data_IF_828803005362
#
_entry.id   IF_828803005362
#
_cell.length_a   1.000
_cell.length_b   1.000
_cell.length_c   1.000
_cell.angle_alpha   90.00
_cell.angle_beta   90.00
_cell.angle_gamma   90.00
#
_symmetry.space_group_name_H-M   'P 1'
#
loop_
_entity.id
_entity.type
_entity.pdbx_description
1 polymer ?
#
# COMPACT_ATOMS: atom_id res chain seq x y z
N UNK A 1 23.79 42.42 -0.98
CA UNK A 1 22.13 42.10 -0.40
C UNK A 1 21.34 41.95 -2.22
N UNK A 2 21.27 42.51 -3.05
CA UNK A 2 20.45 42.63 -4.24
C UNK A 2 20.74 41.26 -4.90
N UNK A 3 22.01 40.87 -5.39
CA UNK A 3 22.30 39.44 -5.61
C UNK A 3 22.13 38.71 -5.19
N UNK A 4 21.74 38.29 -3.50
CA UNK A 4 21.40 36.92 -2.72
C UNK A 4 20.00 36.87 -2.75
N UNK A 5 18.94 38.30 -2.59
CA UNK A 5 17.42 38.06 -2.72
C UNK A 5 16.64 37.59 -4.38
N UNK A 6 17.58 37.98 -5.24
CA UNK A 6 17.51 37.80 -6.53
C UNK A 6 17.84 36.39 -7.09
N UNK A 7 18.83 35.62 -6.13
CA UNK A 7 19.24 34.33 -6.47
C UNK A 7 17.87 33.31 -5.31
N UNK A 8 17.70 33.50 -4.60
CA UNK A 8 16.12 33.77 -3.74
C UNK A 8 15.07 33.51 -4.52
N UNK A 9 14.61 34.42 -5.13
CA UNK A 9 13.24 34.96 -6.06
C UNK A 9 13.32 33.99 -7.14
N UNK A 10 14.54 33.54 -8.04
CA UNK A 10 14.80 32.57 -9.02
C UNK A 10 15.06 31.32 -8.42
N UNK A 11 15.49 31.08 -7.49
CA UNK A 11 15.51 29.42 -6.96
C UNK A 11 13.80 28.70 -6.65
N UNK A 12 12.93 29.76 -6.36
CA UNK A 12 11.99 29.94 -5.55
C UNK A 12 10.84 30.02 -6.66
N UNK A 13 11.02 30.52 -7.75
CA UNK A 13 10.39 30.08 -8.89
C UNK A 13 10.62 29.01 -9.69
N UNK A 14 11.89 28.61 -9.40
CA UNK A 14 12.48 27.33 -10.34
C UNK A 14 11.70 26.09 -9.78
N UNK A 15 11.41 26.47 -8.32
CA UNK A 15 10.79 25.21 -7.19
C UNK A 15 9.32 24.87 -7.82
N UNK A 16 8.57 26.26 -7.84
CA UNK A 16 7.62 26.19 -8.05
C UNK A 16 6.97 25.96 -9.43
N UNK A 17 7.60 26.59 -10.68
CA UNK A 17 7.49 25.46 -11.69
C UNK A 17 7.94 24.32 -11.57
N UNK A 18 8.63 23.75 -11.36
CA UNK A 18 8.81 22.39 -11.33
C UNK A 18 7.77 21.21 -10.49
N UNK A 19 7.32 21.82 -9.22
CA UNK A 19 6.14 21.00 -8.47
C UNK A 19 4.81 20.95 -9.47
N UNK A 20 4.68 22.38 -10.04
CA UNK A 20 4.03 22.38 -11.15
C UNK A 20 3.92 21.22 -12.55
N UNK A 21 5.08 21.35 -12.83
CA UNK A 21 5.52 20.42 -13.84
C UNK A 21 5.28 18.86 -13.33
N UNK A 22 5.50 18.33 -11.94
CA UNK A 22 5.28 17.36 -11.91
C UNK A 22 4.06 16.93 -11.28
N UNK A 23 3.05 17.70 -10.88
CA UNK A 23 1.57 17.89 -10.90
C UNK A 23 0.70 17.61 -12.12
N UNK A 24 1.27 18.51 -13.18
CA UNK A 24 0.64 17.85 -14.44
C UNK A 24 1.09 16.59 -14.97
N UNK A 25 2.18 16.45 -14.55
CA UNK A 25 2.85 14.61 -15.27
C UNK A 25 2.13 13.75 -14.56
N UNK A 26 2.00 13.97 -13.15
CA UNK A 26 1.28 12.92 -12.19
C UNK A 26 -0.23 12.73 -12.63
N UNK A 27 -1.11 13.31 -13.43
CA UNK A 27 -2.17 13.17 -13.10
C UNK A 27 -2.93 14.30 -12.82
N UNK A 28 -2.26 15.55 -11.48
CA UNK A 28 -2.91 16.18 -10.91
C UNK A 28 -4.13 17.01 -11.04
N UNK A 29 -4.25 17.69 -12.45
CA UNK A 29 -5.51 18.33 -13.06
C UNK A 29 -6.66 17.58 -13.03
N UNK A 30 -6.45 15.91 -13.82
CA UNK A 30 -7.55 15.09 -13.72
C UNK A 30 -8.36 14.62 -12.17
N UNK A 31 -7.15 14.51 -11.40
CA UNK A 31 -7.70 14.36 -10.38
C UNK A 31 -8.16 15.08 -9.82
N UNK A 32 -7.65 16.36 -9.52
CA UNK A 32 -8.16 17.53 -9.02
C UNK A 32 -9.65 17.71 -9.83
N UNK A 33 -9.76 17.70 -10.96
CA UNK A 33 -11.44 17.57 -11.25
C UNK A 33 -12.68 16.30 -10.90
N UNK A 34 -11.74 15.45 -11.26
CA UNK A 34 -12.54 14.36 -10.13
C UNK A 34 -12.95 14.36 -8.86
N UNK A 35 -12.26 14.71 -8.32
CA UNK A 35 -12.84 15.46 -6.47
C UNK A 35 -13.51 16.28 -6.53
N UNK A 36 -13.57 17.28 -7.46
CA UNK A 36 -14.43 18.13 -7.21
C UNK A 36 -15.60 18.38 -7.75
N UNK A 37 -15.69 17.13 -8.26
CA UNK A 37 -17.05 17.08 -8.83
C UNK A 37 -18.38 15.38 -8.07
N UNK A 38 -17.69 15.23 -6.77
CA UNK A 38 -17.80 14.30 -5.93
C UNK A 38 -18.10 14.91 -5.03
N UNK A 39 -18.70 16.27 -4.70
CA UNK A 39 -19.17 16.97 -3.74
C UNK A 39 -20.26 16.05 -3.10
N UNK A 40 -19.53 15.73 -1.80
CA UNK A 40 -21.21 14.71 -1.18
C UNK A 40 -20.50 13.12 0.19
N UNK A 41 -19.32 12.78 -0.53
CA UNK A 41 -18.75 11.87 0.43
C UNK A 41 -17.85 12.12 1.81
N UNK A 42 -18.18 11.95 2.61
CA UNK A 42 -17.84 12.40 4.19
C UNK A 42 -16.69 11.71 4.44
N UNK A 43 -15.42 11.97 3.86
CA UNK A 43 -13.86 11.23 4.10
C UNK A 43 -13.24 11.21 3.05
N UNK A 44 -13.00 12.79 2.36
CA UNK A 44 -12.63 13.19 0.82
C UNK A 44 -11.11 13.05 1.10
N UNK A 45 -10.68 11.92 -0.06
CA UNK A 45 -9.66 11.43 -0.81
C UNK A 45 -8.95 13.35 -0.87
N UNK A 46 -8.04 13.34 -0.36
CA UNK A 46 -7.05 14.39 -0.18
C UNK A 46 -6.02 14.91 -0.75
N UNK A 47 -5.35 15.55 -1.74
CA UNK A 47 -4.31 16.51 -2.32
C UNK A 47 -3.12 16.67 -1.31
N UNK A 48 -2.21 16.25 -0.91
CA UNK A 48 -1.05 16.91 -0.14
C UNK A 48 -0.17 17.56 -1.02
N UNK A 49 0.13 18.62 -0.02
CA UNK A 49 1.89 19.28 -0.97
C UNK A 49 2.41 18.52 -0.44
N UNK A 50 4.20 18.51 -0.96
CA UNK A 50 5.57 18.13 -0.21
C UNK A 50 5.52 18.75 0.45
N UNK A 51 5.23 20.01 0.85
CA UNK A 51 5.46 20.90 2.44
C UNK A 51 4.55 20.21 3.60
N UNK A 52 3.58 19.72 3.23
CA UNK A 52 2.39 19.22 4.68
C UNK A 52 3.19 17.85 4.57
N UNK A 53 3.76 17.03 3.82
CA UNK A 53 4.12 15.75 4.24
C UNK A 53 5.75 15.99 4.74
N UNK A 54 6.54 16.51 4.37
CA UNK A 54 7.87 16.55 4.89
C UNK A 54 7.24 17.28 6.71
N UNK A 55 6.76 18.07 6.62
CA UNK A 55 6.37 18.97 8.29
C UNK A 55 5.31 17.28 8.99
N UNK A 56 4.93 16.40 8.48
CA UNK A 56 4.23 15.72 8.93
C UNK A 56 5.13 14.39 9.28
N UNK A 57 6.08 14.18 8.79
CA UNK A 57 7.68 13.40 9.24
C UNK A 57 8.40 13.80 9.46
N UNK A 58 8.86 14.76 10.04
CA UNK A 58 9.58 15.68 10.72
C UNK A 58 11.10 15.37 9.29
N UNK A 59 10.25 15.75 8.31
CA UNK A 59 11.71 15.96 6.99
C UNK A 59 12.07 14.50 6.73
N UNK A 60 10.72 13.50 6.97
CA UNK A 60 11.59 12.25 6.43
C UNK A 60 12.78 11.60 7.69
N UNK A 61 12.31 11.95 8.82
CA UNK A 61 13.33 11.10 9.96
C UNK A 61 13.00 9.62 9.50
N UNK A 62 14.67 9.65 10.06
CA UNK A 62 14.77 7.77 10.31
C UNK A 62 13.74 7.28 11.23
N UNK A 63 13.90 8.05 12.18
CA UNK A 63 12.88 7.92 13.72
C UNK A 63 11.72 7.36 13.16
N UNK A 64 10.79 8.09 12.31
CA UNK A 64 9.53 7.97 11.95
C UNK A 64 8.82 6.90 10.79
N UNK A 65 10.27 6.17 10.29
CA UNK A 65 10.02 5.22 9.55
C UNK A 65 9.27 3.77 10.10
N UNK A 66 8.52 3.20 9.64
CA UNK A 66 7.39 2.19 9.88
C UNK A 66 7.65 0.93 8.82
N UNK A 67 8.42 1.13 7.63
CA UNK A 67 8.48 -0.04 6.84
C UNK A 67 9.41 0.64 6.12
N UNK A 68 10.32 -0.28 5.53
CA UNK A 68 11.16 -0.52 4.16
C UNK A 68 11.03 -1.43 3.27
N UNK A 69 10.33 -1.04 2.33
CA UNK A 69 10.33 -2.63 0.96
C UNK A 69 10.81 -2.01 -0.26
N UNK A 70 11.46 -3.17 -1.51
CA UNK A 70 11.37 -3.30 -2.40
C UNK A 70 11.05 -1.76 -3.26
N UNK A 71 9.60 -1.11 -2.85
CA UNK A 71 9.24 0.12 -3.75
C UNK A 71 9.24 1.26 -3.05
N UNK A 72 9.14 1.42 -1.40
CA UNK A 72 10.11 2.58 -1.21
C UNK A 72 9.64 2.44 0.79
N UNK A 73 9.69 3.68 1.35
CA UNK A 73 9.79 3.47 2.25
C UNK A 73 8.43 4.03 3.13
N UNK A 74 8.00 3.69 3.83
CA UNK A 74 7.03 3.94 5.22
C UNK A 74 7.36 5.25 5.92
N UNK A 75 6.85 5.97 6.56
CA UNK A 75 6.73 6.80 7.25
C UNK A 75 5.64 6.63 8.29
N UNK A 76 5.86 6.77 9.25
CA UNK A 76 4.54 7.37 10.41
C UNK A 76 4.75 9.46 10.04
N UNK A 77 3.56 9.46 9.79
CA UNK A 77 3.42 11.36 9.92
C UNK A 77 2.25 11.84 10.86
N UNK A 78 2.37 13.08 11.43
CA UNK A 78 1.46 13.76 11.96
C UNK A 78 0.79 14.39 11.16
N UNK A 79 -0.45 15.09 10.78
CA UNK A 79 -1.05 15.87 10.28
C UNK A 79 -0.83 16.84 11.12
N UNK A 80 -1.97 18.02 10.63
CA UNK A 80 -2.19 19.29 12.24
C UNK A 80 -3.06 18.85 12.50
N UNK A 81 -4.34 18.14 12.55
CA UNK A 81 -5.34 17.64 12.77
C UNK A 81 -5.65 16.94 14.04
N UNK A 82 -4.24 16.36 14.22
CA UNK A 82 -3.49 15.30 15.13
C UNK A 82 -3.66 13.77 14.43
N UNK A 83 -4.25 13.92 13.11
CA UNK A 83 -4.83 12.56 12.52
C UNK A 83 -3.02 12.33 12.31
N UNK A 84 -3.14 10.57 12.75
CA UNK A 84 -1.86 9.85 12.41
C UNK A 84 -2.23 9.12 11.23
N UNK A 85 -0.95 9.51 10.12
CA UNK A 85 -1.11 8.95 9.01
C UNK A 85 0.35 7.73 8.60
N UNK A 86 -0.05 7.04 7.73
CA UNK A 86 1.27 6.27 7.40
C UNK A 86 1.58 6.88 5.62
N UNK A 87 3.18 6.95 4.79
CA UNK A 87 3.14 7.90 4.59
C UNK A 87 4.65 7.05 3.13
N UNK A 88 3.87 6.52 1.75
CA UNK A 88 4.69 5.53 1.41
C UNK A 88 5.37 6.51 0.46
N UNK A 89 6.82 6.44 0.72
CA UNK A 89 7.68 7.51 -0.47
C UNK A 89 8.81 6.25 -1.12
N UNK A 90 8.57 6.69 -2.44
CA UNK A 90 9.24 6.01 -3.39
C UNK A 90 11.00 5.94 -3.08
N UNK A 91 11.35 5.15 -3.07
CA UNK A 91 13.00 5.09 -3.36
C UNK A 91 13.94 5.24 -4.13
N UNK A 92 13.33 4.82 -5.60
CA UNK A 92 14.43 5.64 -6.92
C UNK A 92 13.42 6.20 -7.38
N UNK A 93 13.66 7.20 -8.96
CA UNK A 93 12.70 7.37 -9.77
C UNK A 93 12.58 6.81 -10.76
N UNK A 94 12.00 5.09 -11.14
CA UNK A 94 11.92 4.55 -11.86
C UNK A 94 9.96 5.03 -12.57
N UNK A 95 10.01 4.21 -13.74
CA UNK A 95 9.00 4.33 -14.11
C UNK A 95 7.36 3.79 -13.86
N UNK A 96 8.27 2.30 -13.86
CA UNK A 96 7.50 1.13 -13.22
C UNK A 96 6.94 1.83 -11.78
N UNK A 97 7.78 2.48 -11.09
CA UNK A 97 7.03 2.79 -9.59
C UNK A 97 6.23 4.16 -9.79
N UNK A 98 6.04 4.69 -11.01
CA UNK A 98 5.00 5.88 -11.19
C UNK A 98 3.47 4.73 -11.94
N UNK A 99 3.79 4.17 -12.67
CA UNK A 99 2.59 3.19 -13.08
C UNK A 99 1.98 2.22 -11.50
N UNK A 100 2.33 2.04 -11.02
CA UNK A 100 2.09 1.28 -9.42
C UNK A 100 1.44 2.23 -8.56
N UNK A 101 1.93 3.36 -8.58
CA UNK A 101 1.61 4.24 -8.14
C UNK A 101 0.06 4.26 -8.50
N UNK A 102 -0.18 4.57 -9.64
CA UNK A 102 -1.50 5.33 -10.46
C UNK A 102 -2.30 3.85 -9.94
N UNK A 103 -2.14 2.52 -10.78
CA UNK A 103 -2.37 1.39 -10.53
C UNK A 103 -2.94 1.45 -8.82
N UNK A 104 -2.22 1.79 -7.58
CA UNK A 104 -2.53 1.68 -6.51
C UNK A 104 -3.49 2.56 -5.87
N UNK A 105 -3.53 3.84 -6.63
CA UNK A 105 -4.38 4.89 -6.35
C UNK A 105 -6.12 4.65 -7.27
N UNK A 106 -5.67 4.09 -8.72
CA UNK A 106 -6.68 3.97 -8.99
C UNK A 106 -7.50 2.37 -8.32
N UNK A 107 -7.26 1.59 -8.08
CA UNK A 107 -7.52 0.27 -7.58
C UNK A 107 -8.17 0.69 -6.02
N UNK A 108 -7.36 1.53 -5.56
CA UNK A 108 -7.62 1.29 -4.12
C UNK A 108 -9.21 3.08 -3.65
N UNK A 109 -9.17 3.43 -4.52
CA UNK A 109 -10.04 4.46 -4.91
C UNK A 109 -11.45 3.81 -5.18
N UNK A 110 -11.84 2.52 -5.46
CA UNK A 110 -12.79 2.15 -6.02
C UNK A 110 -13.42 0.90 -4.67
N UNK A 111 -12.52 0.79 -3.61
CA UNK A 111 -12.58 -0.09 -2.42
C UNK A 111 -12.98 0.49 -1.39
N UNK A 112 -14.17 0.10 -0.93
CA UNK A 112 -14.24 0.41 0.74
C UNK A 112 -14.48 -0.47 1.06
N UNK A 113 -13.87 -1.31 2.19
CA UNK A 113 -14.05 -2.34 3.09
C UNK A 113 -13.16 -2.02 4.52
N UNK A 114 -14.00 -2.58 5.54
CA UNK A 114 -13.34 -2.58 6.48
C UNK A 114 -11.23 -2.84 6.86
N UNK A 115 -11.83 -4.36 6.11
CA UNK A 115 -10.31 -5.06 6.17
C UNK A 115 -9.79 -4.90 5.22
N UNK A 116 -9.77 -3.50 4.26
CA UNK A 116 -8.80 -3.26 3.46
C UNK A 116 -7.80 -1.90 3.94
N UNK A 117 -7.00 -1.48 3.44
CA UNK A 117 -6.23 -0.51 4.18
C UNK A 117 -6.83 0.79 3.56
N UNK A 118 -6.78 2.04 4.46
CA UNK A 118 -7.83 3.16 3.49
C UNK A 118 -6.68 3.78 2.85
N UNK A 119 -7.24 3.85 1.35
CA UNK A 119 -5.80 5.36 1.14
C UNK A 119 -6.81 6.84 1.18
N UNK A 120 -6.04 7.60 2.27
CA UNK A 120 -6.26 8.62 2.27
C UNK A 120 -6.04 10.21 1.55
N UNK A 121 -4.96 10.32 0.76
CA UNK A 121 -4.87 10.41 -0.69
C UNK A 121 -3.45 10.44 -1.04
N UNK A 122 -2.54 11.46 -1.87
CA UNK A 122 -1.53 11.32 -2.52
C UNK A 122 -1.04 12.56 -2.40
N UNK A 123 0.43 12.63 -2.80
CA UNK A 123 1.57 13.95 -3.15
C UNK A 123 1.65 13.97 -4.60
N UNK A 124 1.42 15.09 -5.54
CA UNK A 124 2.00 15.04 -6.71
C UNK A 124 2.89 15.67 -7.14
N UNK A 125 3.40 16.94 -6.38
CA UNK A 125 4.59 17.98 -6.22
C UNK A 125 5.67 17.42 -7.07
N UNK A 126 6.19 16.34 -6.71
CA UNK A 126 7.64 15.45 -6.44
C UNK A 126 7.72 14.68 -7.72
N UNK A 127 8.64 14.43 -8.12
CA UNK A 127 9.19 13.21 -9.21
C UNK A 127 8.55 11.93 -9.50
N UNK A 128 8.50 11.17 -8.16
CA UNK A 128 7.39 10.37 -8.13
C UNK A 128 6.42 10.72 -7.14
N UNK A 129 5.34 10.32 -7.19
CA UNK A 129 3.81 10.70 -6.34
C UNK A 129 4.27 9.97 -4.94
N UNK A 130 3.78 10.88 -3.72
CA UNK A 130 3.84 10.00 -2.72
C UNK A 130 2.13 9.57 -2.13
N UNK A 131 2.07 8.39 -1.55
CA UNK A 131 0.78 7.87 -0.46
C UNK A 131 0.28 8.25 0.52
N UNK A 132 -0.87 8.68 0.65
CA UNK A 132 -1.23 8.39 2.25
C UNK A 132 -2.11 7.59 2.69
N UNK A 133 -1.79 6.94 3.48
CA UNK A 133 -2.88 5.97 4.10
C UNK A 133 -3.48 6.22 5.84
N UNK A 134 -4.19 5.50 6.02
CA UNK A 134 -4.86 5.35 7.29
C UNK A 134 -3.49 4.62 7.77
N UNK A 135 -3.19 5.04 9.32
CA UNK A 135 -2.13 4.49 10.22
C UNK A 135 -2.78 3.36 10.68
N UNK A 136 -2.27 2.35 10.44
CA UNK A 136 -2.36 0.95 11.37
C UNK A 136 -1.01 0.69 12.10
N UNK A 137 -2.01 0.29 13.27
CA UNK A 137 -0.90 0.92 14.83
C UNK A 137 0.17 -0.58 14.99
N UNK A 138 -0.71 -1.67 14.55
CA UNK A 138 0.12 -2.90 15.34
C UNK A 138 1.14 -3.41 14.47
N UNK A 139 1.53 -2.72 12.76
CA UNK A 139 2.27 -3.13 11.86
C UNK A 139 1.87 -4.39 11.54
N UNK A 140 2.49 -5.36 10.14
CA UNK A 140 2.35 -6.07 9.91
C UNK A 140 2.23 -7.52 10.89
N UNK A 141 1.45 -8.14 9.84
CA UNK A 141 0.98 -9.73 10.56
C UNK A 141 2.02 -10.90 10.38
N UNK A 142 3.41 -10.61 9.84
CA UNK A 142 4.30 -11.32 9.82
C UNK A 142 5.36 -11.03 11.36
N UNK A 143 5.60 -10.14 11.63
CA UNK A 143 6.24 -9.45 12.84
C UNK A 143 5.36 -10.09 14.00
N UNK A 144 4.11 -10.13 14.01
CA UNK A 144 3.31 -10.89 15.16
C UNK A 144 3.11 -12.75 15.26
N UNK A 145 3.30 -13.34 13.81
CA UNK A 145 3.81 -14.60 13.73
C UNK A 145 5.32 -15.06 13.72
N UNK A 146 6.64 -14.11 13.07
CA UNK A 146 7.58 -14.74 13.00
C UNK A 146 8.67 -14.18 14.30
N UNK A 147 8.72 -13.14 14.66
CA UNK A 147 9.31 -12.51 15.49
C UNK A 147 10.17 -13.70 16.72
N UNK A 148 11.83 -13.55 16.35
CA UNK A 148 12.63 -14.25 17.10
C UNK A 148 12.38 -14.19 18.97
N UNK A 149 12.01 -12.52 19.22
CA UNK A 149 12.34 -12.30 20.33
C UNK A 149 11.12 -12.83 21.68
N UNK A 150 11.24 -13.68 22.48
CA UNK A 150 10.70 -13.70 23.23
C UNK A 150 9.80 -12.85 24.62
N UNK A 151 11.04 -11.96 24.63
CA UNK A 151 10.65 -10.38 26.03
C UNK A 151 9.84 -9.49 25.59
N UNK A 152 8.99 -9.70 24.64
CA UNK A 152 7.96 -8.51 23.81
C UNK A 152 6.76 -9.11 23.30
N UNK A 153 6.53 -10.64 22.89
CA UNK A 153 5.58 -10.47 21.92
C UNK A 153 4.04 -11.20 22.59
N UNK A 154 3.02 -10.26 22.72
CA UNK A 154 1.85 -10.77 22.37
C UNK A 154 1.46 -11.76 21.84
N UNK A 155 1.40 -12.87 22.24
CA UNK A 155 1.26 -14.32 21.00
C UNK A 155 -0.22 -13.97 20.84
N UNK A 156 -0.21 -13.90 19.40
CA UNK A 156 -1.67 -14.10 19.35
C UNK A 156 -2.32 -15.44 19.66
N UNK A 157 -3.30 -15.41 20.09
CA UNK A 157 -3.97 -15.98 20.88
C UNK A 157 -4.70 -17.35 19.10
N UNK A 158 -4.93 -18.59 19.94
CA UNK A 158 -5.64 -19.15 18.45
C UNK A 158 -7.01 -18.88 18.07
N UNK A 159 -7.88 -17.50 18.80
CA UNK A 159 -8.97 -17.02 18.44
C UNK A 159 -8.59 -16.13 17.50
N UNK A 160 -7.34 -15.34 18.07
CA UNK A 160 -6.83 -14.06 17.12
C UNK A 160 -6.88 -14.31 15.77
N UNK A 161 -6.26 -15.33 15.93
CA UNK A 161 -5.46 -16.21 14.47
C UNK A 161 -6.46 -16.55 13.42
N UNK A 162 -7.67 -17.25 14.21
CA UNK A 162 -8.68 -17.63 13.31
C UNK A 162 -9.62 -16.48 12.72
N UNK A 163 -10.00 -15.10 13.84
CA UNK A 163 -10.29 -14.19 13.10
C UNK A 163 -10.05 -13.28 12.28
N UNK A 164 -8.17 -13.06 12.30
CA UNK A 164 -7.43 -12.58 11.10
C UNK A 164 -8.02 -13.50 9.89
N UNK A 165 -7.85 -14.65 9.78
CA UNK A 165 -7.95 -16.00 8.73
C UNK A 165 -9.31 -14.97 8.08
N UNK A 166 -10.43 -15.37 8.97
CA UNK A 166 -11.56 -14.89 8.27
C UNK A 166 -11.66 -13.39 7.78
N UNK A 167 -11.39 -12.31 8.27
CA UNK A 167 -10.99 -11.26 8.15
C UNK A 167 -10.32 -10.85 6.49
N UNK A 168 -9.17 -11.58 6.50
CA UNK A 168 -8.34 -11.93 5.18
C UNK A 168 -9.23 -12.10 3.65
N UNK A 169 -10.41 -13.65 4.27
CA UNK A 169 -11.07 -14.07 3.23
C UNK A 169 -11.91 -13.15 2.83
N UNK A 170 -12.36 -12.46 4.14
CA UNK A 170 -13.90 -11.36 3.74
C UNK A 170 -13.21 -10.38 2.58
N UNK A 171 -12.14 -9.81 2.84
CA UNK A 171 -11.73 -9.08 2.06
C UNK A 171 -11.03 -9.36 0.92
N UNK A 172 -10.86 -10.61 0.45
CA UNK A 172 -10.50 -11.33 -0.75
C UNK A 172 -11.79 -11.51 -1.52
N UNK A 173 -12.70 -12.03 -0.54
CA UNK A 173 -14.15 -12.25 -1.46
C UNK A 173 -14.95 -11.19 -1.91
N UNK A 174 -14.19 -9.71 -1.18
CA UNK A 174 -15.02 -8.54 -1.79
C UNK A 174 -14.40 -8.24 -2.76
N UNK A 175 -13.02 -8.31 -2.85
CA UNK A 175 -11.90 -8.24 -4.24
C UNK A 175 -12.29 -8.55 -5.10
N UNK A 176 -12.63 -9.91 -5.10
CA UNK A 176 -13.13 -10.39 -6.32
C UNK A 176 -14.55 -10.95 -6.82
N UNK A 177 -14.74 -10.58 -6.09
CA UNK A 177 -16.79 -10.92 -6.81
C UNK A 177 -17.73 -9.86 -5.51
N UNK A 178 -17.26 -8.63 -4.60
CA UNK A 178 -18.32 -7.76 -4.53
C UNK A 178 -17.76 -6.42 -4.88
N UNK A 179 -16.50 -6.19 -5.22
CA UNK A 179 -15.90 -4.88 -6.31
C UNK A 179 -16.95 -4.19 -7.46
N UNK A 180 -17.18 -3.34 -7.36
CA UNK A 180 -17.74 -3.29 -8.90
C UNK A 180 -16.69 -3.28 -10.20
N UNK A 181 -15.28 -3.91 -10.34
CA UNK A 181 -15.02 -4.15 -11.29
C UNK A 181 -14.05 -5.15 -10.55
N UNK A 182 -14.24 -6.89 -10.62
CA UNK A 182 -13.25 -7.70 -9.88
C UNK A 182 -11.62 -7.11 -9.71
N UNK A 183 -11.13 -7.61 -8.56
CA UNK A 183 -9.83 -7.20 -7.92
C UNK A 183 -8.80 -8.09 -7.88
N UNK A 184 -7.59 -8.57 -8.59
CA UNK A 184 -6.43 -9.65 -8.08
C UNK A 184 -5.50 -8.99 -7.61
N UNK A 185 -5.38 -9.25 -6.16
CA UNK A 185 -4.19 -8.70 -5.29
C UNK A 185 -3.06 -8.92 -5.75
N UNK A 186 -2.67 -9.90 -5.95
CA UNK A 186 -1.18 -10.29 -6.97
C UNK A 186 -0.41 -10.53 -5.81
N UNK A 187 -0.24 -10.19 -4.62
CA UNK A 187 0.87 -9.87 -3.43
C UNK A 187 0.18 -10.36 -1.95
N UNK A 188 -0.60 -11.23 -1.82
CA UNK A 188 -1.17 -11.17 -0.79
C UNK A 188 -0.14 -12.15 -0.10
N UNK A 189 0.27 -11.52 1.14
CA UNK A 189 1.53 -12.24 2.06
C UNK A 189 1.38 -11.47 3.95
N UNK A 190 1.69 -12.03 4.60
CA UNK A 190 1.56 -12.43 6.00
C UNK A 190 2.46 -10.42 5.95
N UNK A 191 3.24 -9.82 5.28
CA UNK A 191 3.65 -8.55 5.22
C UNK A 191 3.62 -7.61 4.80
N UNK A 192 2.23 -7.97 3.81
CA UNK A 192 1.28 -7.03 3.40
C UNK A 192 -0.20 -6.92 4.30
N UNK A 193 -0.14 -8.00 4.81
CA UNK A 193 -1.39 -7.47 6.08
C UNK A 193 -1.09 -6.88 7.34
N UNK A 194 -1.73 -5.96 7.43
CA UNK A 194 -1.36 -5.31 8.56
C UNK A 194 -2.99 -5.32 9.82
N UNK A 195 -1.64 -5.02 11.23
CA UNK A 195 -3.13 -5.30 12.27
C UNK A 195 -3.10 -4.11 13.03
N UNK A 196 -4.53 -3.24 13.48
CA UNK A 196 -4.44 -2.15 13.67
C UNK A 196 -4.98 -2.69 15.33
N UNK A 197 -5.39 -1.47 16.44
CA UNK A 197 -5.08 -1.83 17.89
C UNK A 197 -5.76 -3.03 18.42
N UNK A 198 -6.60 -3.43 18.10
CA UNK A 198 -7.43 -4.61 18.09
C UNK A 198 -7.32 -5.71 17.13
N UNK A 199 -6.57 -5.70 16.72
CA UNK A 199 -6.06 -6.70 16.28
C UNK A 199 -6.80 -7.26 15.20
N UNK A 200 -7.40 -6.39 14.68
CA UNK A 200 -8.26 -6.93 13.58
C UNK A 200 -7.53 -6.65 11.89
N UNK A 201 -7.62 -7.33 11.10
CA UNK A 201 -6.77 -7.75 9.33
C UNK A 201 -7.18 -6.87 8.91
N UNK A 202 -5.95 -5.52 7.92
CA UNK A 202 -6.29 -4.82 6.85
C UNK A 202 -5.01 -4.67 5.97
N UNK A 203 -5.56 -6.17 4.59
CA UNK A 203 -4.93 -5.91 3.49
C UNK A 203 -4.41 -4.75 2.88
N UNK A 204 -3.13 -4.71 2.58
CA UNK A 204 -2.33 -3.48 2.14
C UNK A 204 -1.44 -3.67 0.51
N UNK A 205 -0.75 -2.81 0.92
CA UNK A 205 -0.14 -2.48 -1.06
C UNK A 205 -0.75 -3.00 -2.26
N UNK A 206 -1.34 -2.36 -2.96
CA UNK A 206 -2.31 -3.10 -3.98
C UNK A 206 -0.95 -2.01 -5.47
N UNK A 207 -0.17 -2.28 -5.30
CA UNK A 207 1.03 -1.47 -6.15
C UNK A 207 0.78 -2.76 -7.34
N UNK A 208 0.58 -3.63 -7.03
CA UNK A 208 0.76 -5.23 -8.10
C UNK A 208 -0.56 -5.72 -8.64
N UNK A 209 -1.28 -5.15 -7.94
CA UNK A 209 -3.12 -5.43 -8.22
C UNK A 209 -3.71 -4.90 -9.55
N UNK A 210 -4.16 -6.09 -9.92
CA UNK A 210 -5.18 -5.78 -11.32
C UNK A 210 -6.42 -6.05 -10.96
N UNK A 211 -7.25 -4.55 -11.97
CA UNK A 211 -8.55 -5.03 -12.25
C UNK A 211 -9.10 -6.12 -13.53
N UNK A 212 -9.29 -6.81 -13.09
CA UNK A 212 -10.07 -7.30 -14.09
C UNK A 212 -11.11 -7.09 -15.12
N UNK A 213 -11.01 -7.16 -16.42
CA UNK A 213 -12.30 -6.38 -16.90
C UNK A 213 -13.19 -7.34 -17.48
N UNK A 214 -14.79 -7.13 -17.46
CA UNK A 214 -16.16 -8.11 -16.74
C UNK A 214 -16.29 -9.04 -17.95
N UNK A 215 -15.43 -8.90 -19.24
CA UNK A 215 -15.14 -9.96 -20.19
C UNK A 215 -14.11 -11.21 -19.97
N UNK A 216 -13.40 -10.80 -19.20
CA UNK A 216 -12.65 -11.88 -18.93
C UNK A 216 -12.49 -12.53 -17.79
N UNK A 217 -12.06 -13.68 -17.62
CA UNK A 217 -12.25 -14.55 -16.51
C UNK A 217 -10.22 -14.64 -16.06
N UNK A 218 -9.62 -14.27 -16.81
CA UNK A 218 -8.34 -14.38 -16.50
C UNK A 218 -7.52 -13.18 -17.58
N UNK A 219 -6.42 -13.17 -17.31
CA UNK A 219 -5.18 -11.98 -17.28
C UNK A 219 -4.10 -12.59 -17.87
N UNK A 220 -3.64 -12.74 -19.07
CA UNK A 220 -2.46 -13.08 -18.93
C UNK A 220 -1.34 -12.01 -19.40
N UNK A 221 -0.47 -12.41 -18.03
CA UNK A 221 0.89 -11.29 -17.52
C UNK A 221 1.55 -11.80 -16.88
N UNK A 222 3.16 -10.53 -16.95
CA UNK A 222 4.43 -10.98 -16.39
C UNK A 222 3.78 -11.94 -15.27
N UNK A 223 4.78 -12.51 -14.32
CA UNK A 223 4.24 -12.89 -13.81
C UNK A 223 5.42 -12.34 -12.24
N UNK A 224 4.18 -11.90 -11.33
CA UNK A 224 4.76 -11.09 -10.05
C UNK A 224 4.56 -11.63 -8.99
N UNK A 225 4.85 -11.37 -8.03
CA UNK A 225 4.68 -12.06 -6.17
C UNK A 225 5.52 -12.00 -5.89
N UNK A 226 5.86 -12.74 -4.50
CA UNK A 226 6.72 -13.09 -3.36
C UNK A 226 6.79 -14.47 -3.64
N UNK A 227 8.06 -14.88 -3.68
CA UNK A 227 8.42 -16.40 -3.75
C UNK A 227 8.01 -16.77 -2.38
N UNK A 228 7.30 -18.01 -2.05
CA UNK A 228 7.19 -18.93 -1.24
C UNK A 228 5.74 -18.85 -0.71
N UNK A 229 4.84 -17.57 -1.78
CA UNK A 229 3.42 -16.85 -1.67
C UNK A 229 2.83 -17.10 -3.13
N UNK A 230 3.89 -17.48 -4.61
CA UNK A 230 3.40 -17.36 -5.57
C UNK A 230 2.84 -18.67 -6.17
N UNK A 231 1.49 -18.15 -7.00
CA UNK A 231 0.86 -19.77 -7.11
C UNK A 231 1.09 -20.62 -8.07
N UNK A 232 2.02 -21.81 -8.32
CA UNK A 232 2.86 -22.31 -9.04
C UNK A 232 2.08 -22.63 -10.42
N UNK A 233 0.20 -22.91 -10.43
CA UNK A 233 0.30 -22.83 -11.61
C UNK A 233 -0.31 -21.65 -12.54
N UNK A 234 -0.39 -20.08 -11.85
CA UNK A 234 0.29 -19.11 -12.31
C UNK A 234 1.61 -18.75 -12.74
N UNK A 235 2.62 -19.47 -11.98
CA UNK A 235 4.35 -19.40 -12.63
C UNK A 235 4.29 -19.96 -13.65
N UNK A 236 3.51 -21.25 -14.21
CA UNK A 236 3.46 -21.84 -15.29
C UNK A 236 3.29 -21.31 -16.36
N UNK A 237 1.80 -20.98 -15.99
CA UNK A 237 0.82 -20.65 -17.28
C UNK A 237 1.00 -19.37 -17.48
N UNK A 238 1.32 -18.28 -17.13
CA UNK A 238 1.24 -16.61 -16.90
C UNK A 238 -0.15 -16.37 -17.07
N UNK A 239 -1.10 -17.13 -16.64
CA UNK A 239 -2.28 -16.71 -16.29
C UNK A 239 -2.88 -16.26 -15.00
N UNK A 240 -3.29 -15.25 -14.43
CA UNK A 240 -3.92 -14.62 -13.65
C UNK A 240 -4.98 -14.50 -13.02
N UNK A 241 -5.64 -15.32 -12.27
CA UNK A 241 -7.29 -15.71 -12.01
C UNK A 241 -6.95 -14.93 -10.46
N UNK A 242 -8.46 -15.43 -9.88
CA UNK A 242 -8.84 -14.97 -8.62
C UNK A 242 -8.10 -16.14 -7.55
N UNK A 243 -7.85 -17.36 -8.05
CA UNK A 243 -7.17 -18.72 -7.73
C UNK A 243 -5.69 -18.46 -7.16
N UNK A 244 -5.16 -17.37 -8.17
CA UNK A 244 -3.81 -17.11 -7.30
C UNK A 244 -3.73 -16.34 -6.21
N UNK A 245 -4.69 -15.51 -5.68
CA UNK A 245 -4.99 -14.83 -4.40
C UNK A 245 -5.40 -15.98 -3.63
N UNK A 246 -6.30 -16.57 -3.65
CA UNK A 246 -6.53 -17.85 -2.94
C UNK A 246 -5.56 -19.25 -2.59
N UNK A 247 -4.37 -19.49 -3.13
CA UNK A 247 -3.51 -20.09 -3.16
C UNK A 247 -2.29 -19.11 -2.44
N UNK A 248 -2.38 -18.15 -2.15
CA UNK A 248 -1.48 -17.23 -1.65
C UNK A 248 -1.78 -16.66 -0.28
N UNK A 249 -2.97 -16.65 0.15
CA UNK A 249 -3.89 -17.00 1.48
C UNK A 249 -3.91 -18.16 1.78
N UNK A 250 -4.05 -19.23 1.00
CA UNK A 250 -3.43 -20.73 1.45
C UNK A 250 -2.72 -20.48 2.49
N UNK A 251 -1.16 -20.14 1.58
CA UNK A 251 -0.05 -19.90 2.59
C UNK A 251 -0.16 -19.19 3.93
N UNK A 252 -0.64 -17.87 3.49
CA UNK A 252 -0.90 -17.69 5.33
C UNK A 252 -1.20 -18.23 6.16
N UNK A 253 -2.54 -18.97 5.63
CA UNK A 253 -2.74 -19.48 6.79
C UNK A 253 -2.31 -20.80 7.22
N UNK A 254 -1.18 -21.27 6.54
CA UNK A 254 -0.03 -22.22 7.17
C UNK A 254 1.14 -21.33 7.85
N UNK A 255 1.48 -20.20 7.59
CA UNK A 255 2.13 -19.17 8.77
C UNK A 255 1.14 -19.28 9.88
N UNK A 256 -0.16 -18.70 9.65
CA UNK A 256 -1.05 -18.75 11.09
C UNK A 256 -1.16 -19.68 11.90
N UNK A 257 -1.36 -20.63 10.71
CA UNK A 257 -1.41 -22.20 12.19
C UNK A 257 0.03 -22.94 12.54
N UNK A 258 1.11 -22.41 12.07
CA UNK A 258 2.29 -23.54 12.54
C UNK A 258 3.35 -22.53 13.10
N UNK A 259 3.05 -20.97 12.75
CA UNK A 259 4.18 -20.27 13.09
C UNK A 259 5.39 -20.10 12.12
N UNK A 260 5.18 -20.87 10.73
CA UNK A 260 6.73 -21.23 10.16
C UNK A 260 6.48 -19.91 9.00
N UNK A 261 7.92 -19.66 8.83
CA UNK A 261 7.71 -18.75 7.67
C UNK A 261 7.97 -19.19 6.35
N UNK A 262 6.70 -19.03 5.42
CA UNK A 262 6.46 -19.66 3.68
C UNK A 262 7.97 -19.87 3.22
N UNK A 263 8.80 -19.43 3.03
CA UNK A 263 10.02 -19.89 2.79
C UNK A 263 10.93 -19.68 3.54
N UNK A 264 11.97 -20.73 3.92
CA UNK A 264 13.07 -20.77 4.85
C UNK A 264 13.98 -21.89 4.42
N UNK A 265 15.35 -21.28 3.89
CA UNK A 265 16.49 -22.66 3.03
C UNK A 265 17.32 -22.58 4.51
N UNK A 266 16.85 -22.70 6.04
CA UNK A 266 16.87 -23.30 7.05
C UNK A 266 16.53 -24.87 7.44
N UNK A 267 15.56 -25.07 6.65
CA UNK A 267 14.32 -26.30 6.52
C UNK A 267 15.26 -27.41 5.90
N UNK A 268 15.66 -28.71 6.65
CA UNK A 268 16.26 -29.79 5.68
C UNK A 268 14.70 -30.23 4.79
N UNK A 269 15.30 -31.01 3.56
CA UNK A 269 14.94 -31.06 2.68
C UNK A 269 13.62 -32.48 3.10
#
# INVERSE_FOLDING_TARGET
MVCSWLYFVIKKRRLVKLKEKYFRRNGGLILQQQLSSEEGSSETFKIFTAKELKKATSYYDESKIIGKGGYGTVYKGFLPNNRIVAIKKPKTVDENQIEQFINEVVVLSQINHRNVVKLLGCCLETRVPLLVYEYVSNGALFNHIHKESIASTILLSWKTRLSIAVEIADALSYLHFAASIPIIHRDVKSTNILLDDGFIAKVSDFGTSRLVPQDQKQLVTIVQGTLGYLDPEYMQTNQLTEKSDVYSFGVVLVELLTGQKALSFARPE
#
